data_IF_205972356101
#
_entry.id   IF_205972356101
#
_cell.length_a   1.000
_cell.length_b   1.000
_cell.length_c   1.000
_cell.angle_alpha   90.00
_cell.angle_beta   90.00
_cell.angle_gamma   90.00
#
_symmetry.space_group_name_H-M   'P 1'
#
loop_
_entity.id
_entity.type
_entity.pdbx_description
1 polymer ?
#
# COMPACT_ATOMS: atom_id res chain seq x y z
N UNK A 1 -21.72 -21.75 -20.72
CA UNK A 1 -20.81 -21.40 -19.88
C UNK A 1 -20.18 -20.41 -20.08
N UNK A 2 -19.68 -19.93 -20.25
CA UNK A 2 -18.79 -18.74 -21.08
C UNK A 2 -17.45 -18.57 -19.82
N UNK A 3 -16.49 -18.65 -20.12
CA UNK A 3 -15.62 -18.71 -18.88
C UNK A 3 -14.89 -17.17 -18.80
N UNK A 4 -15.31 -16.63 -17.50
CA UNK A 4 -15.64 -15.45 -17.43
C UNK A 4 -13.71 -15.10 -17.36
N UNK A 5 -12.86 -14.07 -17.87
CA UNK A 5 -11.68 -13.64 -17.41
C UNK A 5 -11.67 -13.01 -16.08
N UNK A 6 -10.64 -13.94 -15.78
CA UNK A 6 -9.82 -14.31 -14.28
C UNK A 6 -9.09 -13.19 -14.03
N UNK A 7 -8.19 -12.34 -14.84
CA UNK A 7 -6.92 -11.72 -15.48
C UNK A 7 -7.09 -10.61 -16.59
N UNK A 8 -6.79 -9.43 -16.33
CA UNK A 8 -6.12 -8.90 -17.46
C UNK A 8 -4.49 -8.46 -17.91
N UNK A 9 -4.21 -8.87 -19.00
CA UNK A 9 -2.59 -8.60 -19.05
C UNK A 9 -2.14 -7.09 -19.44
N UNK A 10 -1.27 -6.44 -18.92
CA UNK A 10 -0.90 -5.73 -19.38
C UNK A 10 0.61 -5.35 -20.13
N UNK A 11 0.78 -4.44 -20.74
CA UNK A 11 2.15 -4.91 -21.42
C UNK A 11 3.62 -3.95 -20.39
N UNK A 12 3.18 -3.33 -19.67
CA UNK A 12 3.62 -3.13 -18.77
C UNK A 12 4.34 -2.59 -17.39
N UNK A 13 4.27 -3.36 -16.26
CA UNK A 13 4.26 -3.76 -14.87
C UNK A 13 4.33 -2.07 -14.43
N UNK A 14 3.50 -2.25 -13.56
CA UNK A 14 2.72 -0.53 -12.98
C UNK A 14 2.28 -1.57 -11.51
N UNK A 15 2.90 -0.69 -10.78
CA UNK A 15 2.72 -1.00 -9.40
C UNK A 15 3.51 -0.40 -8.62
N UNK A 16 3.38 -0.35 -7.10
CA UNK A 16 4.09 0.08 -6.09
C UNK A 16 5.04 -0.70 -5.29
N UNK A 17 6.31 -0.31 -5.44
CA UNK A 17 7.45 -1.25 -4.93
C UNK A 17 6.97 -2.16 -3.53
N UNK A 18 7.19 -3.41 -2.73
CA UNK A 18 6.77 -3.70 -1.86
C UNK A 18 5.22 -4.40 -1.96
N UNK A 19 4.26 -3.80 -2.95
CA UNK A 19 3.22 -4.59 -2.93
C UNK A 19 2.71 -4.88 -4.12
N UNK A 20 3.66 -4.94 -5.11
CA UNK A 20 3.32 -5.77 -6.32
C UNK A 20 3.81 -7.48 -5.89
N UNK A 21 2.36 -8.14 -6.45
CA UNK A 21 2.70 -9.73 -6.67
C UNK A 21 4.01 -9.70 -7.09
N UNK A 22 4.57 -10.81 -6.99
CA UNK A 22 5.33 -11.53 -7.52
C UNK A 22 5.20 -11.94 -9.08
N UNK A 23 3.91 -12.67 -8.91
CA UNK A 23 3.45 -13.48 -10.06
C UNK A 23 2.87 -12.54 -11.00
N UNK A 24 2.37 -11.17 -10.69
CA UNK A 24 1.83 -10.08 -11.32
C UNK A 24 3.63 -9.27 -12.19
N UNK A 25 4.72 -9.22 -11.10
CA UNK A 25 5.99 -9.00 -11.57
C UNK A 25 6.53 -10.06 -13.28
N UNK A 26 6.18 -11.17 -13.15
CA UNK A 26 6.78 -12.26 -13.80
C UNK A 26 5.79 -12.38 -15.09
N UNK A 27 4.49 -12.24 -14.99
CA UNK A 27 3.28 -12.54 -15.92
C UNK A 27 2.99 -11.63 -16.54
N UNK A 28 3.00 -10.23 -16.14
CA UNK A 28 2.15 -9.09 -16.42
C UNK A 28 1.04 -9.76 -16.06
N UNK A 29 0.04 -10.00 -15.59
CA UNK A 29 -1.06 -10.69 -15.76
C UNK A 29 -1.74 -10.20 -14.00
N UNK A 30 -2.50 -8.98 -14.09
CA UNK A 30 -3.03 -8.89 -13.14
C UNK A 30 -5.20 -9.42 -12.73
N UNK A 31 -5.21 -9.53 -11.51
CA UNK A 31 -6.30 -10.48 -11.36
C UNK A 31 -6.41 -10.18 -9.79
N UNK A 32 -7.89 -10.47 -9.25
CA UNK A 32 -7.89 -10.50 -7.97
C UNK A 32 -7.60 -11.13 -6.70
N UNK A 33 -6.74 -12.23 -7.58
CA UNK A 33 -5.47 -12.84 -6.42
C UNK A 33 -4.23 -11.91 -6.57
N UNK A 34 -4.02 -10.93 -7.25
CA UNK A 34 -2.85 -9.66 -7.35
C UNK A 34 -3.41 -9.21 -6.26
N UNK A 35 -4.47 -8.40 -6.32
CA UNK A 35 -5.15 -7.57 -5.38
C UNK A 35 -5.20 -8.27 -3.99
N UNK A 36 -5.32 -9.04 -3.55
CA UNK A 36 -5.05 -9.86 -2.50
C UNK A 36 -4.46 -10.44 -1.89
N UNK A 37 -3.19 -10.26 -2.74
CA UNK A 37 -1.50 -10.16 -2.11
C UNK A 37 -1.77 -8.60 -1.83
N UNK A 38 -1.97 -7.38 -2.43
CA UNK A 38 -1.49 -6.07 -2.39
C UNK A 38 -2.41 -5.45 -1.05
N UNK A 39 -3.42 -6.16 -0.72
CA UNK A 39 -4.09 -6.20 0.46
C UNK A 39 -3.25 -7.29 1.77
N UNK A 40 -2.90 -7.99 1.80
CA UNK A 40 -2.23 -8.72 2.88
C UNK A 40 -0.71 -7.65 3.28
N UNK A 41 -0.01 -7.23 2.06
CA UNK A 41 0.81 -6.11 2.70
C UNK A 41 0.41 -5.25 2.97
N UNK A 42 -1.10 -4.22 2.95
CA UNK A 42 -1.52 -3.14 3.30
C UNK A 42 -1.86 -3.72 4.68
N UNK A 43 -2.25 -4.84 5.12
CA UNK A 43 -2.39 -5.20 6.58
C UNK A 43 -1.27 -5.16 7.24
N UNK A 44 -0.45 -6.08 6.99
CA UNK A 44 1.24 -5.58 7.25
C UNK A 44 1.55 -4.23 7.97
N UNK A 45 1.37 -3.25 6.99
CA UNK A 45 1.47 -2.01 7.08
C UNK A 45 0.72 -1.66 8.44
N UNK A 46 -0.15 -1.41 8.09
CA UNK A 46 -1.56 -0.92 9.23
C UNK A 46 -1.06 -1.92 10.84
N UNK A 47 -1.07 -2.89 10.39
CA UNK A 47 -0.40 -3.46 12.25
C UNK A 47 0.97 -3.42 12.90
N UNK A 48 1.85 -2.85 11.81
CA UNK A 48 3.55 -2.89 12.01
C UNK A 48 3.56 -1.19 12.62
N UNK A 49 2.78 -0.43 11.81
CA UNK A 49 3.32 0.91 11.59
C UNK A 49 4.42 1.56 10.71
N UNK A 50 4.50 0.08 9.98
CA UNK A 50 6.06 0.56 9.19
C UNK A 50 5.94 0.15 7.60
N UNK A 51 6.83 0.53 6.91
CA UNK A 51 6.58 0.63 5.19
C UNK A 51 6.94 -0.87 4.97
N UNK A 52 5.89 -0.85 3.69
CA UNK A 52 6.03 -2.56 3.44
C UNK A 52 7.12 -3.30 3.01
N UNK A 53 8.22 -2.82 2.98
CA UNK A 53 9.57 -3.91 2.66
C UNK A 53 9.79 -4.24 4.43
N UNK A 54 10.11 -2.54 5.27
CA UNK A 54 10.33 -2.88 6.86
C UNK A 54 9.12 -4.07 6.99
N UNK A 55 8.01 -4.14 7.22
CA UNK A 55 6.72 -4.75 7.34
C UNK A 55 6.61 -6.12 7.20
N UNK A 56 7.14 -6.59 5.55
CA UNK A 56 7.18 -8.05 5.82
C UNK A 56 8.36 -8.08 6.18
N UNK A 57 9.69 -8.50 6.34
CA UNK A 57 10.91 -8.41 7.35
C UNK A 57 10.22 -8.37 8.44
N UNK A 58 9.71 -7.54 9.27
CA UNK A 58 9.13 -7.97 10.41
C UNK A 58 8.19 -9.29 11.15
N UNK A 59 7.38 -8.89 9.81
CA UNK A 59 6.31 -10.34 9.91
C UNK A 59 7.05 -11.84 9.65
N UNK A 60 8.00 -12.20 9.25
CA UNK A 60 8.43 -13.45 8.96
C UNK A 60 8.41 -14.22 9.70
N UNK A 61 8.71 -14.40 11.21
CA UNK A 61 8.72 -15.02 12.35
C UNK A 61 6.92 -15.53 12.37
N UNK A 62 6.22 -14.47 12.59
CA UNK A 62 4.88 -14.30 12.85
C UNK A 62 4.23 -15.21 11.53
N UNK A 63 4.53 -15.21 10.63
CA UNK A 63 3.83 -15.73 9.82
C UNK A 63 3.96 -16.90 9.18
N UNK A 64 5.40 -17.53 9.67
CA UNK A 64 5.63 -18.50 9.65
C UNK A 64 4.25 -19.79 10.90
N UNK A 65 4.78 -18.86 12.33
CA UNK A 65 4.09 -19.50 12.61
C UNK A 65 2.49 -18.36 13.99
N UNK A 66 1.93 -18.60 13.19
CA UNK A 66 0.53 -17.78 13.49
C UNK A 66 0.23 -17.83 15.29
N UNK A 67 0.91 -18.70 15.62
CA UNK A 67 0.09 -18.73 17.31
C UNK A 67 1.13 -18.52 17.88
N UNK A 68 2.62 -17.93 17.58
CA UNK A 68 3.56 -17.67 18.76
C UNK A 68 3.28 -16.19 18.71
N UNK A 69 2.70 -16.27 20.24
CA UNK A 69 2.25 -14.20 20.26
C UNK A 69 3.38 -13.68 20.68
N UNK A 70 4.90 -14.49 20.90
CA UNK A 70 5.92 -13.32 20.95
C UNK A 70 6.39 -12.73 19.04
N UNK A 71 6.09 -13.79 18.61
CA UNK A 71 6.43 -13.38 16.82
C UNK A 71 5.52 -12.60 16.68
N UNK A 72 4.09 -12.28 17.34
CA UNK A 72 3.15 -11.66 16.85
C UNK A 72 3.30 -10.31 17.53
N UNK A 73 3.56 -10.38 18.70
CA UNK A 73 4.36 -8.96 19.55
C UNK A 73 5.33 -7.66 18.84
N UNK A 74 6.47 -8.59 18.51
CA UNK A 74 7.35 -8.22 17.53
C UNK A 74 7.14 -7.35 16.09
N UNK A 75 5.90 -8.03 15.44
CA UNK A 75 5.19 -7.99 14.56
C UNK A 75 4.62 -6.76 14.50
N UNK A 76 3.74 -6.12 15.64
CA UNK A 76 2.88 -5.21 15.61
C UNK A 76 3.83 -3.89 16.11
N UNK A 77 2.83 -2.72 15.46
CA UNK A 77 3.57 -1.38 16.10
C UNK A 77 2.46 -1.42 17.92
N UNK A 78 3.99 -1.42 19.17
CA UNK A 78 3.29 -1.04 20.14
C UNK A 78 2.59 0.27 20.41
N UNK A 79 2.70 1.34 19.86
CA UNK A 79 1.92 2.31 20.18
C UNK A 79 0.35 2.33 19.73
N UNK A 80 0.31 1.17 18.48
CA UNK A 80 -1.53 1.34 18.11
C UNK A 80 -2.07 0.72 19.23
N UNK A 81 -1.56 -0.19 19.96
CA UNK A 81 -2.04 -0.92 21.04
C UNK A 81 -3.16 -2.14 20.65
N UNK A 82 -3.03 -2.99 19.54
CA UNK A 82 -4.13 -3.33 18.98
C UNK A 82 -4.39 -4.55 19.80
N UNK A 83 -5.47 -4.69 19.84
CA UNK A 83 -6.09 -6.15 20.65
C UNK A 83 -5.58 -7.33 20.38
N UNK A 84 -4.71 -7.93 21.44
CA UNK A 84 -4.30 -9.65 20.78
C UNK A 84 -5.34 -10.47 20.05
N UNK A 85 -6.49 -10.85 20.18
CA UNK A 85 -7.13 -11.38 19.57
C UNK A 85 -7.71 -10.79 18.22
N UNK A 86 -7.97 -9.48 17.70
CA UNK A 86 -7.85 -8.71 16.62
C UNK A 86 -6.69 -8.77 15.81
N UNK A 87 -5.36 -8.79 16.49
CA UNK A 87 -4.21 -8.86 15.84
C UNK A 87 -3.73 -10.09 15.39
N UNK A 88 -3.74 -11.33 15.88
CA UNK A 88 -3.80 -12.78 15.65
C UNK A 88 -4.67 -13.12 14.41
N UNK A 89 -6.33 -12.87 14.74
CA UNK A 89 -7.13 -13.18 13.28
C UNK A 89 -6.96 -12.37 12.21
N UNK A 90 -6.63 -11.45 12.41
CA UNK A 90 -6.16 -10.17 11.36
C UNK A 90 -4.60 -10.49 10.47
N UNK A 91 -3.92 -11.09 11.55
CA UNK A 91 -2.40 -11.87 10.78
C UNK A 91 -2.52 -13.18 10.25
N UNK A 92 -3.75 -13.85 10.43
CA UNK A 92 -4.35 -15.27 10.04
C UNK A 92 -4.56 -14.89 8.55
N UNK A 93 -5.74 -13.78 8.32
CA UNK A 93 -6.41 -13.37 6.86
C UNK A 93 -4.93 -12.95 6.12
N UNK A 94 -3.71 -12.34 6.77
CA UNK A 94 -2.49 -11.88 6.12
C UNK A 94 -1.59 -12.81 5.38
N UNK A 95 -1.21 -13.98 6.48
CA UNK A 95 -1.37 -15.19 6.33
C UNK A 95 -1.53 -15.95 4.86
N UNK A 96 -3.36 -15.61 4.72
CA UNK A 96 -3.86 -16.70 3.88
C UNK A 96 -4.01 -15.27 2.25
N UNK A 97 -4.00 -14.09 2.77
CA UNK A 97 -3.63 -13.45 1.25
C UNK A 97 -2.51 -13.30 0.56
N UNK A 98 -1.21 -13.17 1.87
CA UNK A 98 0.15 -12.72 1.26
C UNK A 98 1.39 -14.16 1.28
N UNK A 99 0.72 -14.54 2.39
CA UNK A 99 2.32 -15.47 2.78
C UNK A 99 2.24 -17.20 1.93
N UNK A 100 0.97 -17.27 1.65
CA UNK A 100 0.71 -18.66 0.92
C UNK A 100 1.30 -18.24 -0.29
N UNK A 101 2.69 -19.50 -0.93
CA UNK A 101 2.95 -19.46 -2.12
C UNK A 101 2.24 -19.56 -3.04
N UNK A 102 1.23 -20.64 -2.91
CA UNK A 102 0.88 -21.31 -4.16
C UNK A 102 -0.87 -20.50 -4.07
N UNK A 103 -0.50 -19.33 -5.28
CA UNK A 103 -1.76 -18.40 -5.59
C UNK A 103 -3.13 -19.35 -5.45
N UNK A 104 -3.53 -20.32 -5.96
CA UNK A 104 -4.58 -21.05 -6.10
C UNK A 104 -4.91 -21.52 -4.62
N UNK A 105 -4.33 -21.45 -3.71
CA UNK A 105 -4.42 -21.33 -2.13
C UNK A 105 -4.51 -20.32 -1.17
N UNK A 106 -4.17 -19.18 -2.19
CA UNK A 106 -4.29 -18.13 -1.50
C UNK A 106 -5.88 -17.60 -1.05
N UNK A 107 -5.86 -17.68 0.10
CA UNK A 107 -7.76 -16.83 0.82
C UNK A 107 -8.15 -15.51 -0.55
N UNK A 108 -9.86 -15.92 -0.97
CA UNK A 108 -10.11 -15.10 -1.79
C UNK A 108 -10.47 -13.68 -1.17
N UNK A 109 -10.33 -12.48 -1.89
CA UNK A 109 -10.62 -11.58 -1.28
C UNK A 109 -11.59 -11.35 -0.56
N UNK A 110 -13.10 -11.37 -1.14
CA UNK A 110 -14.20 -11.76 -0.21
C UNK A 110 -13.82 -12.42 1.30
N UNK A 111 -13.52 -13.55 1.57
CA UNK A 111 -13.19 -14.25 2.65
C UNK A 111 -12.43 -13.84 3.62
N UNK A 112 -11.47 -12.35 2.74
CA UNK A 112 -10.87 -11.67 3.75
C UNK A 112 -11.35 -10.59 4.74
N UNK A 113 -12.55 -10.04 3.74
CA UNK A 113 -13.34 -8.66 3.45
C UNK A 113 -14.16 -9.28 4.74
N UNK A 114 -15.28 -10.77 4.73
CA UNK A 114 -15.74 -10.96 5.80
C UNK A 114 -14.91 -11.41 6.82
N UNK A 115 -13.95 -11.49 7.37
CA UNK A 115 -13.40 -11.71 8.65
C UNK A 115 -12.76 -10.71 9.12
N UNK A 116 -12.61 -9.35 8.45
CA UNK A 116 -12.03 -8.43 8.37
C UNK A 116 -13.54 -7.46 9.03
N UNK A 117 -14.37 -7.66 8.70
CA UNK A 117 -15.61 -7.19 9.09
C UNK A 117 -16.23 -7.41 10.22
N UNK A 118 -16.34 -9.15 10.77
CA UNK A 118 -16.14 -9.71 11.51
C UNK A 118 -14.96 -9.28 12.63
N UNK A 119 -14.18 -9.05 12.92
CA UNK A 119 -12.94 -8.79 13.56
C UNK A 119 -13.31 -6.92 14.04
N UNK A 120 -13.91 -6.05 13.39
CA UNK A 120 -14.19 -4.72 13.51
C UNK A 120 -15.15 -4.59 14.53
N UNK A 121 -16.37 -5.72 13.80
CA UNK A 121 -17.71 -5.42 14.10
C UNK A 121 -17.76 -5.98 16.33
N UNK A 122 -16.54 -7.16 16.23
CA UNK A 122 -16.32 -7.53 17.78
C UNK A 122 -15.39 -6.56 18.34
N UNK A 123 -14.75 -5.87 17.60
CA UNK A 123 -14.21 -4.56 18.29
C UNK A 123 -14.99 -3.27 18.44
N UNK A 124 -16.24 -3.09 18.13
CA UNK A 124 -17.18 -2.47 18.15
C UNK A 124 -16.40 -0.95 16.74
N UNK A 125 -15.42 -1.00 16.15
CA UNK A 125 -15.18 -0.43 15.23
C UNK A 125 -16.54 -0.17 14.07
N UNK A 126 -16.37 0.67 13.91
CA UNK A 126 -17.66 1.50 12.47
C UNK A 126 -16.86 2.48 11.84
N UNK A 127 -17.33 2.95 10.83
CA UNK A 127 -16.77 3.60 9.66
C UNK A 127 -16.99 4.89 10.10
N UNK A 128 -16.48 5.91 9.81
CA UNK A 128 -16.01 7.01 10.10
C UNK A 128 -15.54 7.52 11.81
N UNK A 129 -14.78 6.29 12.41
CA UNK A 129 -14.62 6.42 14.15
C UNK A 129 -12.70 6.93 13.78
N UNK A 130 -12.68 7.51 12.75
CA UNK A 130 -11.03 8.00 12.39
C UNK A 130 -11.13 9.31 13.24
N UNK A 131 -10.36 9.05 13.93
CA UNK A 131 -9.98 10.67 15.06
C UNK A 131 -8.85 10.87 14.08
N UNK A 132 -8.82 11.96 13.94
CA UNK A 132 -7.45 12.90 13.14
C UNK A 132 -6.24 12.06 13.47
N UNK A 133 -5.26 11.66 12.28
CA UNK A 133 -3.95 11.51 12.57
C UNK A 133 -3.33 11.92 13.45
N UNK A 134 -2.84 11.38 14.51
CA UNK A 134 -2.42 11.98 15.73
C UNK A 134 -1.13 13.24 15.46
N UNK A 135 -0.53 12.56 14.57
CA UNK A 135 0.77 13.45 13.48
C UNK A 135 0.23 14.36 12.92
N UNK A 136 -0.41 15.99 12.69
CA UNK A 136 -0.32 17.03 12.07
C UNK A 136 0.94 17.16 11.23
N UNK A 137 1.94 17.12 12.00
CA UNK A 137 3.82 17.52 11.64
C UNK A 137 4.39 16.60 10.77
N UNK A 138 3.77 15.14 10.75
CA UNK A 138 4.09 13.72 10.18
C UNK A 138 4.87 14.18 8.67
N UNK A 139 5.61 14.54 8.05
CA UNK A 139 6.16 14.29 6.69
C UNK A 139 5.35 14.07 5.83
N UNK A 140 4.58 14.56 4.93
CA UNK A 140 3.79 13.88 3.89
C UNK A 140 4.47 13.26 3.14
N UNK A 141 4.13 12.23 2.74
CA UNK A 141 4.83 11.05 2.07
C UNK A 141 4.58 10.89 0.54
N UNK A 142 5.26 10.19 -0.18
CA UNK A 142 5.17 10.23 -1.56
C UNK A 142 4.24 8.91 -1.74
N UNK A 143 2.88 9.74 -2.64
CA UNK A 143 1.41 8.37 -2.58
C UNK A 143 2.09 7.33 -3.64
N UNK A 144 2.94 7.47 -4.28
CA UNK A 144 3.30 6.35 -5.10
C UNK A 144 4.07 5.09 -4.48
N UNK A 145 5.40 5.22 -3.98
CA UNK A 145 6.22 4.82 -3.14
C UNK A 145 5.77 4.29 -1.26
N UNK A 146 4.82 5.28 -0.87
CA UNK A 146 5.31 5.43 0.21
C UNK A 146 6.29 4.92 1.31
N UNK A 147 7.42 4.99 0.81
CA UNK A 147 8.65 4.64 1.01
C UNK A 147 9.77 6.62 1.41
N UNK A 148 9.04 7.32 0.81
CA UNK A 148 9.72 8.71 1.48
C UNK A 148 8.67 9.78 0.56
N UNK A 149 9.69 10.71 1.86
CA UNK A 149 8.85 12.37 1.94
C UNK A 149 8.13 12.86 0.22
N UNK A 150 7.18 13.54 0.10
CA UNK A 150 6.98 13.75 -1.85
C UNK A 150 8.09 15.44 -1.48
N UNK A 151 9.11 15.27 -2.03
CA UNK A 151 9.90 16.56 -2.31
C UNK A 151 9.47 17.17 -3.93
N UNK A 152 8.47 16.57 -4.34
CA UNK A 152 8.41 17.14 -6.48
C UNK A 152 7.46 18.00 -6.01
N UNK A 153 7.04 18.68 -6.92
CA UNK A 153 6.34 19.64 -7.00
C UNK A 153 5.92 19.58 -9.26
N UNK A 154 5.42 19.18 -9.69
CA UNK A 154 5.13 19.32 -11.01
C UNK A 154 4.45 20.30 -11.70
N UNK A 155 4.56 21.19 -12.89
CA UNK A 155 4.56 21.94 -13.72
C UNK A 155 3.80 21.49 -14.46
N UNK A 156 2.49 22.37 -15.22
CA UNK A 156 2.27 23.83 -14.66
C UNK A 156 1.30 23.71 -13.18
N UNK A 157 0.71 22.01 -13.29
CA UNK A 157 -0.28 21.77 -12.48
C UNK A 157 -0.33 22.42 -10.90
N UNK A 158 1.31 22.38 -10.29
CA UNK A 158 1.15 22.45 -9.23
C UNK A 158 1.12 21.64 -8.30
N UNK A 159 0.99 20.44 -9.08
CA UNK A 159 0.49 18.95 -7.39
C UNK A 159 1.86 18.84 -7.04
N UNK A 160 2.11 18.42 -5.58
CA UNK A 160 2.87 17.91 -5.37
C UNK A 160 2.48 16.40 -4.26
N UNK A 161 3.24 14.81 -5.16
CA UNK A 161 2.11 14.00 -4.46
C UNK A 161 3.53 13.31 -4.54
N UNK A 162 4.74 13.29 -5.06
CA UNK A 162 5.73 12.70 -5.07
C UNK A 162 7.03 12.37 -4.66
N UNK A 163 8.28 11.59 -4.51
CA UNK A 163 9.45 11.84 -4.21
C UNK A 163 9.92 12.07 -5.71
N UNK A 164 11.75 12.14 -5.32
CA UNK A 164 12.13 12.50 -6.73
C UNK A 164 12.58 11.42 -7.42
N UNK A 165 12.80 10.05 -6.61
CA UNK A 165 12.54 8.88 -7.81
C UNK A 165 12.06 8.55 -8.29
N UNK A 166 10.43 8.61 -7.82
CA UNK A 166 9.10 7.87 -8.32
C UNK A 166 8.28 8.92 -9.22
N UNK A 167 9.08 10.64 -8.72
CA UNK A 167 8.40 11.35 -9.92
C UNK A 167 9.23 11.20 -11.36
N UNK A 168 10.78 10.91 -11.54
CA UNK A 168 11.25 10.73 -12.37
C UNK A 168 10.89 9.43 -13.07
N UNK A 169 10.65 8.06 -12.57
CA UNK A 169 9.99 7.67 -13.05
C UNK A 169 8.89 7.77 -13.97
N UNK A 170 7.78 8.29 -13.26
CA UNK A 170 6.36 8.63 -13.84
C UNK A 170 6.96 9.54 -15.78
N UNK A 171 8.15 10.17 -15.42
CA UNK A 171 8.35 11.32 -16.41
C UNK A 171 8.84 10.32 -17.07
N UNK A 172 9.60 9.53 -17.20
CA UNK A 172 10.51 8.64 -17.90
C UNK A 172 9.06 7.57 -18.60
N UNK A 173 8.31 6.83 -18.16
CA UNK A 173 6.94 6.43 -18.76
C UNK A 173 6.31 6.90 -19.45
N UNK A 174 6.10 8.34 -19.54
CA UNK A 174 4.99 9.02 -20.27
C UNK A 174 5.51 9.35 -21.61
N UNK A 175 6.63 9.61 -21.91
CA UNK A 175 7.17 9.63 -23.33
C UNK A 175 6.58 10.98 -24.00
N UNK A 176 6.71 12.23 -23.23
CA UNK A 176 6.90 12.97 -23.61
C UNK A 176 5.61 13.65 -23.36
N UNK A 177 4.46 13.32 -22.44
CA UNK A 177 3.65 14.37 -22.15
C UNK A 177 3.19 13.03 -20.49
N UNK A 178 3.81 13.25 -19.82
CA UNK A 178 3.22 12.13 -18.69
C UNK A 178 2.38 12.96 -17.96
N UNK A 179 1.51 12.19 -17.75
CA UNK A 179 -0.05 12.58 -16.55
C UNK A 179 0.92 13.00 -15.43
N UNK A 180 0.05 14.37 -14.55
CA UNK A 180 0.47 14.37 -12.83
C UNK A 180 -0.58 13.36 -12.72
N UNK A 181 0.23 12.48 -11.09
CA UNK A 181 -0.70 11.11 -10.80
C UNK A 181 -1.95 11.59 -10.36
N UNK A 182 -1.93 13.01 -9.79
CA UNK A 182 -3.06 13.40 -9.39
C UNK A 182 -4.23 13.83 -10.21
N UNK A 183 -3.81 15.30 -10.69
CA UNK A 183 -4.92 15.42 -11.65
C UNK A 183 -4.81 15.63 -13.25
N UNK A 184 -4.02 14.59 -13.54
CA UNK A 184 -3.54 13.78 -14.51
C UNK A 184 -3.06 14.87 -16.25
N UNK A 185 -3.17 16.81 -15.44
CA UNK A 185 -2.10 17.22 -16.32
C UNK A 185 -1.20 16.89 -16.56
N UNK A 186 -0.58 17.09 -18.17
CA UNK A 186 0.87 16.58 -18.74
C UNK A 186 2.07 17.73 -17.84
N UNK A 187 3.36 17.17 -17.46
CA UNK A 187 4.14 17.63 -16.69
C UNK A 187 4.80 18.00 -18.01
N UNK A 188 4.97 19.57 -17.42
CA UNK A 188 5.90 20.26 -18.70
C UNK A 188 7.46 19.93 -18.16
N UNK A 189 7.62 20.39 -16.73
CA UNK A 189 8.51 20.28 -15.55
C UNK A 189 8.51 19.88 -14.41
N UNK A 190 9.29 19.38 -14.06
CA UNK A 190 9.25 18.96 -12.68
C UNK A 190 10.30 20.15 -11.18
N UNK A 191 10.20 20.22 -10.42
CA UNK A 191 11.07 20.66 -9.11
C UNK A 191 11.24 19.73 -8.15
N UNK A 192 12.35 19.80 -7.57
CA UNK A 192 13.07 19.18 -6.35
C UNK A 192 13.13 19.31 -5.48
N UNK A 193 12.61 20.25 -4.35
CA UNK A 193 13.09 20.44 -2.52
C UNK A 193 12.36 19.63 -1.99
N UNK A 194 13.66 19.51 -0.62
CA UNK A 194 12.93 19.19 0.64
C UNK A 194 11.86 19.76 1.25
N UNK A 195 11.63 21.29 1.25
CA UNK A 195 10.42 21.78 1.54
C UNK A 195 9.08 21.91 1.54
N UNK A 196 9.05 21.16 -0.05
CA UNK A 196 7.92 20.44 -0.67
C UNK A 196 7.18 19.69 0.59
N UNK A 197 8.00 18.90 1.15
CA UNK A 197 6.96 18.15 2.11
C UNK A 197 6.46 18.55 3.02
N UNK A 198 6.64 19.72 3.35
CA UNK A 198 5.60 20.78 4.38
C UNK A 198 4.70 21.61 3.25
N UNK A 199 5.16 21.55 2.41
CA UNK A 199 4.00 22.70 1.68
C UNK A 199 2.61 21.71 1.43
N UNK A 200 1.39 22.70 0.48
CA UNK A 200 0.33 22.17 0.22
C UNK A 200 0.32 20.90 -0.96
N UNK A 201 -0.50 20.60 -0.91
CA UNK A 201 -0.45 19.35 -1.95
C UNK A 201 -0.91 20.46 -3.42
N UNK A 202 -1.29 21.09 -3.32
CA UNK A 202 -1.54 21.75 -5.03
C UNK A 202 -0.89 23.50 -4.66
N UNK A 203 -0.20 23.90 -4.90
CA UNK A 203 0.31 25.50 -5.20
C UNK A 203 0.01 26.15 -6.40
N UNK A 204 -0.87 27.02 -6.94
CA UNK A 204 -0.84 27.65 -7.90
C UNK A 204 0.21 27.93 -8.32
N UNK A 205 1.05 27.83 -9.47
CA UNK A 205 2.26 27.83 -10.34
C UNK A 205 1.87 29.29 -11.37
N UNK A 206 2.39 30.79 -10.67
CA UNK A 206 1.96 31.78 -11.84
C UNK A 206 2.42 31.80 -13.21
#
# INVERSE_FOLDING_TARGET
>A
MQGGRTHLTTRNLAGTTGYIDPLYADSGQYSQTTDAYAMGVTLLVALSGRRALQAKDAADDALEDVTDCTALQRALDPAAGWPEPAAAELLRVVKGLYWERRQQRRMPLSSALETIERVCEDQGVRPGMTEPAADADAPRMCVICMDAPRTTRFSPCGHSQCCEACAAQVIRRGGGASPCPYCRTSIATMVTDPNITNEETFVALL
#
